data_IF_570043808228
#
_entry.id   IF_570043808228
#
_cell.length_a   1.000
_cell.length_b   1.000
_cell.length_c   1.000
_cell.angle_alpha   90.00
_cell.angle_beta   90.00
_cell.angle_gamma   90.00
#
_symmetry.space_group_name_H-M   'P 1'
#
loop_
_entity.id
_entity.type
_entity.pdbx_description
1 polymer ?
#
# COMPACT_ATOMS: atom_id res chain seq x y z
N UNK A 1 39.38 -37.02 38.41
CA UNK A 1 39.93 -35.88 37.89
C UNK A 1 40.69 -36.45 36.35
N UNK A 2 39.80 -35.79 35.28
CA UNK A 2 39.03 -34.56 35.01
C UNK A 2 38.74 -35.20 33.45
N UNK A 3 37.69 -35.03 33.38
CA UNK A 3 37.21 -35.35 32.06
C UNK A 3 36.67 -34.10 31.43
N UNK A 4 37.24 -33.17 31.38
CA UNK A 4 36.89 -31.75 32.04
C UNK A 4 37.38 -30.53 30.97
N UNK A 5 38.35 -31.07 30.56
CA UNK A 5 39.44 -30.38 29.86
C UNK A 5 39.08 -30.35 28.20
N UNK A 6 38.49 -30.71 27.34
CA UNK A 6 38.26 -31.13 25.88
C UNK A 6 36.81 -31.18 24.75
N UNK A 7 36.07 -29.88 26.10
CA UNK A 7 34.82 -29.55 25.34
C UNK A 7 35.11 -27.97 25.10
N UNK A 8 36.17 -27.37 24.87
CA UNK A 8 36.33 -25.91 24.99
C UNK A 8 36.74 -25.75 23.21
N UNK A 9 36.96 -26.66 21.97
CA UNK A 9 37.26 -26.06 21.22
C UNK A 9 36.88 -27.23 20.14
N UNK A 10 35.20 -26.60 20.03
CA UNK A 10 35.23 -27.16 18.32
C UNK A 10 33.82 -25.97 18.06
N UNK A 11 34.49 -25.12 17.58
CA UNK A 11 33.88 -23.74 17.28
C UNK A 11 32.75 -24.13 15.94
N UNK A 12 31.29 -24.59 16.47
CA UNK A 12 30.13 -24.68 15.65
C UNK A 12 29.34 -23.82 16.19
N UNK A 13 29.76 -22.42 16.93
CA UNK A 13 28.65 -21.25 17.29
C UNK A 13 28.52 -20.53 16.40
N UNK A 14 26.81 -20.80 15.23
CA UNK A 14 26.45 -20.30 14.41
C UNK A 14 25.95 -19.46 14.46
N UNK A 15 26.68 -17.92 14.53
CA UNK A 15 26.39 -16.53 14.72
C UNK A 15 24.67 -16.04 13.44
N UNK A 16 24.73 -16.80 12.50
CA UNK A 16 23.82 -17.04 11.57
C UNK A 16 22.47 -17.53 11.91
N UNK A 17 22.60 -18.46 12.91
CA UNK A 17 21.12 -18.49 13.69
C UNK A 17 20.45 -17.79 14.40
N UNK A 18 21.11 -17.24 15.39
CA UNK A 18 21.17 -16.19 15.45
C UNK A 18 19.94 -14.81 15.32
N UNK A 19 21.03 -14.57 14.01
CA UNK A 19 20.32 -13.57 13.39
C UNK A 19 19.06 -14.04 12.53
N UNK A 20 18.89 -15.01 12.11
CA UNK A 20 18.01 -15.76 11.60
C UNK A 20 16.38 -15.67 12.26
N UNK A 21 17.08 -15.98 13.15
CA UNK A 21 15.71 -16.37 14.93
C UNK A 21 15.43 -14.63 15.24
N UNK A 22 16.29 -13.77 15.39
CA UNK A 22 16.28 -12.39 15.39
C UNK A 22 15.45 -11.53 14.65
N UNK A 23 15.78 -11.83 13.04
CA UNK A 23 14.92 -11.16 11.83
C UNK A 23 13.55 -11.71 11.84
N UNK A 24 13.10 -13.35 11.99
CA UNK A 24 12.08 -13.87 12.43
C UNK A 24 11.26 -13.19 13.27
N UNK A 25 11.59 -12.84 13.87
CA UNK A 25 11.20 -12.15 15.79
C UNK A 25 10.65 -10.79 14.54
N UNK A 26 11.66 -10.10 14.67
CA UNK A 26 11.63 -8.41 14.07
C UNK A 26 10.41 -8.20 12.72
N UNK A 27 10.12 -9.22 11.70
CA UNK A 27 9.17 -9.23 11.39
C UNK A 27 8.10 -9.87 11.60
N UNK A 28 7.96 -10.76 12.82
CA UNK A 28 6.59 -10.63 13.31
C UNK A 28 5.85 -9.84 14.28
N UNK A 29 7.07 -8.91 14.56
CA UNK A 29 6.87 -7.69 15.54
C UNK A 29 6.16 -6.92 14.55
N UNK A 30 7.01 -6.26 13.19
CA UNK A 30 6.30 -5.81 12.49
C UNK A 30 5.26 -5.89 12.04
N UNK A 31 5.02 -6.99 11.52
CA UNK A 31 3.93 -7.80 10.89
C UNK A 31 2.34 -7.30 12.24
N UNK A 32 2.83 -7.89 13.01
CA UNK A 32 1.77 -7.98 14.64
C UNK A 32 1.84 -6.27 14.73
N UNK A 33 2.32 -5.43 14.72
CA UNK A 33 2.39 -3.80 14.69
C UNK A 33 1.52 -3.28 13.63
N UNK A 34 1.82 -3.71 12.47
CA UNK A 34 1.23 -2.52 11.33
C UNK A 34 -0.58 -3.53 11.58
N UNK A 35 -1.46 -4.90 12.12
CA UNK A 35 -1.92 -5.45 12.04
C UNK A 35 -2.64 -4.89 13.52
N UNK A 36 -2.19 -4.40 14.29
CA UNK A 36 -2.43 -3.51 15.76
C UNK A 36 -3.28 -1.82 15.40
N UNK A 37 -2.19 -1.47 14.24
CA UNK A 37 -2.31 0.00 13.89
C UNK A 37 -3.57 -0.28 12.95
N UNK A 38 -4.05 -0.92 11.95
CA UNK A 38 -5.04 -1.30 10.94
C UNK A 38 -6.51 -1.30 12.05
N UNK A 39 -6.38 -2.11 12.93
CA UNK A 39 -7.22 -2.56 13.88
C UNK A 39 -7.95 -1.62 14.86
N UNK A 40 -6.90 -0.28 15.39
CA UNK A 40 -7.09 1.04 16.09
C UNK A 40 -7.62 1.93 14.91
N UNK A 41 -7.53 1.78 13.71
CA UNK A 41 -7.86 3.43 12.90
C UNK A 41 -9.53 2.39 12.45
N UNK A 42 -10.17 1.26 12.92
CA UNK A 42 -11.42 1.18 12.11
C UNK A 42 -12.18 1.21 13.69
N UNK A 43 -11.64 0.95 14.85
CA UNK A 43 -12.19 1.48 16.40
C UNK A 43 -12.86 2.60 16.61
N UNK A 44 -11.72 3.77 15.79
CA UNK A 44 -12.02 5.00 16.15
C UNK A 44 -12.90 5.54 15.27
N UNK A 45 -14.02 5.22 15.90
CA UNK A 45 -15.88 6.21 15.76
C UNK A 45 -15.08 7.71 15.26
N UNK A 46 -15.34 8.03 14.25
CA UNK A 46 -14.89 9.62 14.11
C UNK A 46 -15.78 10.32 14.61
N UNK A 47 -15.55 11.57 15.24
CA UNK A 47 -16.34 12.53 15.63
C UNK A 47 -16.72 13.13 14.49
N UNK A 48 -17.86 12.54 13.24
CA UNK A 48 -17.73 13.32 12.20
C UNK A 48 -18.53 14.62 12.33
N UNK A 49 -17.31 16.12 12.25
CA UNK A 49 -18.41 17.22 12.47
C UNK A 49 -18.42 17.26 10.51
N UNK A 50 -20.12 17.90 10.47
CA UNK A 50 -20.55 17.71 9.22
C UNK A 50 -20.01 18.98 9.02
N UNK A 51 -20.85 19.36 7.46
CA UNK A 51 -20.10 20.04 6.05
C UNK A 51 -19.98 21.23 6.91
N UNK A 52 -18.82 22.15 6.95
CA UNK A 52 -18.61 23.03 7.52
C UNK A 52 -19.29 24.44 6.48
N UNK A 53 -19.97 25.15 6.55
CA UNK A 53 -20.37 26.30 5.72
C UNK A 53 -19.67 27.05 5.18
N UNK A 54 -19.39 27.03 3.73
CA UNK A 54 -18.51 27.72 3.33
C UNK A 54 -17.37 26.68 1.98
N UNK A 55 -17.44 25.32 1.95
CA UNK A 55 -16.68 24.47 1.69
C UNK A 55 -17.27 24.40 0.00
N UNK A 56 -16.62 24.63 -0.81
CA UNK A 56 -16.90 23.99 -2.22
C UNK A 56 -16.34 22.91 -2.73
N UNK A 57 -17.16 21.97 -3.05
CA UNK A 57 -16.65 20.98 -3.82
C UNK A 57 -16.53 21.23 -5.45
N UNK A 58 -15.19 21.20 -5.81
CA UNK A 58 -14.46 21.32 -7.14
C UNK A 58 -14.29 19.91 -7.84
N UNK A 59 -15.35 19.71 -8.71
CA UNK A 59 -15.54 18.53 -9.45
C UNK A 59 -13.98 18.20 -10.33
N UNK A 60 -12.92 17.75 -10.18
CA UNK A 60 -11.71 17.03 -10.76
C UNK A 60 -11.72 16.64 -11.60
N UNK A 61 -13.18 15.62 -12.07
CA UNK A 61 -13.03 14.88 -13.31
C UNK A 61 -12.45 13.49 -12.47
N UNK A 62 -12.72 13.18 -11.96
CA UNK A 62 -12.62 11.58 -11.60
C UNK A 62 -12.39 10.48 -12.57
N UNK A 63 -12.82 10.53 -13.36
CA UNK A 63 -13.01 9.69 -14.59
C UNK A 63 -12.17 9.68 -15.32
N UNK A 64 -12.41 10.80 -15.71
CA UNK A 64 -11.18 10.80 -16.87
C UNK A 64 -9.80 10.53 -16.24
N UNK A 65 -9.43 11.31 -14.77
CA UNK A 65 -8.02 10.69 -14.31
C UNK A 65 -7.74 9.02 -14.00
N UNK A 66 -8.91 8.47 -14.01
CA UNK A 66 -8.68 6.71 -13.96
C UNK A 66 -8.57 6.45 -15.54
N UNK A 67 -9.44 6.65 -16.50
CA UNK A 67 -9.08 6.46 -17.74
C UNK A 67 -7.81 6.86 -18.44
N UNK A 68 -7.01 8.37 -17.87
CA UNK A 68 -5.59 8.20 -18.26
C UNK A 68 -4.64 7.22 -17.63
N UNK A 69 -5.32 7.01 -15.92
CA UNK A 69 -3.91 5.83 -15.85
C UNK A 69 -4.32 4.51 -16.34
N UNK A 70 -5.44 4.09 -16.70
CA UNK A 70 -5.16 2.79 -17.22
C UNK A 70 -4.80 3.12 -18.70
N UNK A 71 -4.69 4.10 -19.62
CA UNK A 71 -4.10 4.33 -20.77
C UNK A 71 -2.76 4.44 -20.92
N UNK A 72 -2.24 5.01 -19.40
CA UNK A 72 -0.91 5.03 -19.41
C UNK A 72 -0.16 3.52 -19.11
N UNK A 73 -0.77 2.89 -18.16
CA UNK A 73 0.11 1.88 -17.40
C UNK A 73 -0.77 0.38 -17.20
N UNK A 74 -1.96 0.46 -17.70
CA UNK A 74 -2.67 -1.06 -17.64
C UNK A 74 -3.31 -1.24 -19.33
N UNK A 75 -3.50 -0.18 -19.83
CA UNK A 75 -4.01 -1.06 -21.57
C UNK A 75 -3.49 -1.89 -22.01
N UNK A 76 -3.78 -2.78 -22.56
CA UNK A 76 -2.99 -3.55 -23.49
C UNK A 76 -1.45 -3.12 -24.58
N UNK A 77 -1.87 -1.71 -24.66
CA UNK A 77 -0.89 -1.50 -25.84
C UNK A 77 -0.68 -0.07 -24.72
N UNK A 78 0.03 0.24 -23.59
CA UNK A 78 0.33 1.23 -22.26
C UNK A 78 1.47 2.16 -23.37
N UNK A 79 0.84 3.53 -23.15
CA UNK A 79 1.60 5.04 -23.52
C UNK A 79 3.08 4.72 -22.53
N UNK A 80 3.15 3.86 -21.62
CA UNK A 80 4.44 3.89 -20.83
C UNK A 80 4.87 2.26 -21.17
N UNK A 81 6.24 2.03 -21.36
CA UNK A 81 6.43 0.64 -21.59
C UNK A 81 6.48 -0.07 -19.70
N UNK A 82 6.57 -1.14 -19.87
CA UNK A 82 6.79 -1.90 -18.16
C UNK A 82 8.06 -1.51 -17.30
N UNK A 83 9.65 -1.12 -18.16
CA UNK A 83 10.49 -0.62 -17.10
C UNK A 83 10.14 0.83 -16.69
N UNK A 84 8.97 1.59 -17.60
CA UNK A 84 9.04 2.37 -16.73
C UNK A 84 7.54 2.41 -15.71
N UNK A 85 6.78 1.64 -15.79
CA UNK A 85 5.80 0.82 -14.52
C UNK A 85 6.55 0.25 -13.57
N UNK A 86 7.52 -0.34 -13.64
CA UNK A 86 8.88 -0.96 -12.48
C UNK A 86 9.48 0.38 -12.01
N UNK A 87 9.80 1.24 -12.47
CA UNK A 87 10.63 2.42 -11.67
C UNK A 87 9.50 3.55 -11.21
N UNK A 88 8.30 3.18 -11.37
CA UNK A 88 6.92 3.94 -10.45
C UNK A 88 6.43 3.45 -9.29
N UNK A 89 6.18 2.13 -9.75
CA UNK A 89 5.60 1.34 -9.10
C UNK A 89 6.63 0.39 -7.95
N UNK A 90 7.88 0.42 -8.19
CA UNK A 90 8.77 -0.45 -7.64
C UNK A 90 8.38 -2.03 -7.71
N UNK A 91 7.53 -1.93 -8.81
CA UNK A 91 7.11 -3.74 -8.91
C UNK A 91 6.57 -3.83 -10.42
N UNK A 92 6.31 -5.14 -10.85
CA UNK A 92 5.27 -5.36 -12.26
C UNK A 92 4.44 -5.30 -12.04
N UNK A 93 4.08 -5.47 -13.57
CA UNK A 93 2.22 -4.72 -13.35
C UNK A 93 1.50 -6.15 -12.82
N UNK A 94 1.37 -7.23 -13.64
CA UNK A 94 1.63 -8.37 -13.05
C UNK A 94 0.97 -8.51 -11.62
N UNK A 95 1.80 -7.93 -10.63
CA UNK A 95 1.80 -8.21 -9.04
C UNK A 95 1.18 -7.25 -8.34
N UNK A 96 1.15 -6.58 -9.26
CA UNK A 96 0.28 -4.83 -8.70
C UNK A 96 -0.96 -5.52 -8.86
N UNK A 97 -1.54 -5.85 -10.05
CA UNK A 97 -2.85 -6.24 -9.98
C UNK A 97 -3.14 -7.77 -9.21
N UNK A 98 -2.47 -8.40 -8.61
CA UNK A 98 -2.72 -9.73 -8.27
C UNK A 98 -2.83 -9.74 -6.35
N UNK A 99 -1.99 -7.93 -6.09
CA UNK A 99 -2.11 -7.34 -4.92
C UNK A 99 -3.48 -6.88 -4.88
N UNK A 100 -3.55 -5.61 -6.07
CA UNK A 100 -5.38 -5.07 -6.14
C UNK A 100 -5.89 -6.00 -5.78
N UNK A 101 -6.63 -7.12 -6.33
CA UNK A 101 -7.56 -8.26 -5.96
C UNK A 101 -7.42 -8.93 -4.80
N UNK A 102 -6.55 -9.44 -4.23
CA UNK A 102 -6.14 -9.64 -2.79
C UNK A 102 -7.12 -8.79 -1.82
N UNK A 103 -6.33 -7.56 -1.79
CA UNK A 103 -7.07 -6.01 -1.40
C UNK A 103 -8.14 -5.95 -1.49
N UNK A 104 -8.64 -6.03 -2.77
CA UNK A 104 -10.50 -6.25 -2.78
C UNK A 104 -11.34 -7.06 -2.27
N UNK A 105 -10.52 -8.19 -1.71
CA UNK A 105 -11.22 -9.47 -1.40
C UNK A 105 -11.03 -8.95 0.32
N UNK A 106 -10.32 -8.40 0.80
CA UNK A 106 -10.65 -7.96 2.20
C UNK A 106 -10.96 -6.46 2.78
N UNK A 107 -10.90 -5.78 2.16
CA UNK A 107 -11.16 -4.38 2.03
C UNK A 107 -12.14 -3.76 1.17
N UNK A 108 -13.59 -3.75 1.58
CA UNK A 108 -14.67 -2.77 0.57
C UNK A 108 -14.02 -1.35 0.24
N UNK A 109 -12.87 -0.49 0.43
CA UNK A 109 -12.44 0.42 0.45
C UNK A 109 -11.79 0.60 -1.28
N UNK A 110 -11.09 -0.20 -1.06
CA UNK A 110 -10.45 -0.91 -2.56
C UNK A 110 -11.60 -1.16 -3.80
N UNK A 111 -13.21 -1.21 -3.79
CA UNK A 111 -14.13 -2.19 -4.44
C UNK A 111 -14.60 -0.84 -4.87
N UNK A 112 -14.89 -0.48 -6.29
CA UNK A 112 -14.88 0.81 -6.90
C UNK A 112 -16.95 0.68 -6.19
N UNK A 113 -17.49 2.01 -5.99
CA UNK A 113 -18.59 1.91 -5.16
C UNK A 113 -19.56 3.10 -5.96
N UNK A 114 -20.56 3.67 -5.79
CA UNK A 114 -21.43 4.91 -6.30
C UNK A 114 -21.66 5.29 -4.82
N UNK A 115 -21.73 6.31 -4.17
CA UNK A 115 -21.78 7.56 -3.22
C UNK A 115 -23.67 7.91 -3.09
N UNK A 116 -23.70 8.24 -2.02
CA UNK A 116 -24.78 8.33 -1.72
C UNK A 116 -25.97 9.08 -2.55
N UNK A 117 -25.01 10.16 -3.59
CA UNK A 117 -25.79 10.86 -4.83
C UNK A 117 -25.44 10.03 -6.16
N UNK A 118 -25.20 8.86 -6.10
CA UNK A 118 -25.04 8.64 -7.07
C UNK A 118 -23.90 8.54 -8.50
N UNK A 119 -22.79 9.07 -7.87
CA UNK A 119 -21.73 9.73 -8.71
C UNK A 119 -20.65 8.27 -8.55
N UNK A 120 -19.95 7.91 -9.21
CA UNK A 120 -19.02 7.09 -9.31
C UNK A 120 -17.82 7.34 -8.43
N UNK A 121 -17.74 6.63 -7.54
CA UNK A 121 -16.06 6.64 -6.61
C UNK A 121 -15.13 6.22 -7.38
N UNK A 122 -14.07 6.79 -6.52
CA UNK A 122 -12.67 6.19 -6.94
C UNK A 122 -12.75 4.93 -7.28
N UNK A 123 -11.52 3.96 -8.52
CA UNK A 123 -11.17 3.03 -8.87
C UNK A 123 -10.17 2.53 -7.63
N UNK A 124 -10.15 1.28 -7.57
CA UNK A 124 -8.86 0.41 -6.47
C UNK A 124 -7.71 0.99 -7.22
N UNK A 125 -7.72 0.74 -8.44
CA UNK A 125 -6.18 1.28 -9.15
C UNK A 125 -5.61 2.98 -8.86
N UNK A 126 -6.37 3.61 -8.85
CA UNK A 126 -6.57 4.73 -8.52
C UNK A 126 -5.80 4.72 -6.95
N UNK A 127 -6.75 4.49 -6.02
CA UNK A 127 -6.44 4.57 -4.93
C UNK A 127 -5.23 3.76 -4.15
N UNK A 128 -4.92 2.66 -4.79
CA UNK A 128 -3.57 1.75 -4.52
C UNK A 128 -2.38 2.48 -5.19
N UNK A 129 -2.47 3.04 -6.53
CA UNK A 129 -1.59 4.15 -7.65
C UNK A 129 -1.18 5.35 -5.99
N UNK A 130 -2.27 5.81 -5.82
CA UNK A 130 -1.88 6.84 -4.63
C UNK A 130 -0.81 6.61 -3.44
N UNK A 131 -1.78 5.07 -3.04
CA UNK A 131 -1.06 4.65 -1.65
C UNK A 131 0.59 4.00 -1.90
N UNK A 132 0.69 3.35 -3.41
CA UNK A 132 1.81 3.01 -3.71
C UNK A 132 2.92 4.27 -3.70
N UNK A 133 2.97 5.60 -4.21
CA UNK A 133 3.57 6.69 -4.71
C UNK A 133 3.51 7.36 -3.16
N UNK A 134 2.87 7.66 -2.39
CA UNK A 134 3.42 8.21 -1.46
C UNK A 134 3.87 7.38 -0.49
N UNK A 135 3.90 6.16 -0.42
CA UNK A 135 4.96 4.67 -0.02
C UNK A 135 6.04 5.05 -0.19
N UNK A 136 6.56 4.81 -1.58
CA UNK A 136 7.83 4.86 -2.67
C UNK A 136 8.64 5.98 -2.57
N UNK A 137 7.75 7.41 -2.37
CA UNK A 137 8.80 8.76 -2.56
C UNK A 137 8.55 9.17 -1.66
N UNK A 138 7.97 9.02 -0.42
CA UNK A 138 7.47 10.11 0.76
C UNK A 138 6.47 11.15 0.30
N UNK A 139 6.08 11.42 -0.98
CA UNK A 139 5.48 12.64 -1.19
C UNK A 139 4.29 12.93 -0.58
N UNK A 140 3.69 14.25 -0.29
CA UNK A 140 2.72 14.80 0.35
C UNK A 140 1.37 14.57 -0.37
N UNK A 141 0.50 14.20 -0.17
CA UNK A 141 -0.91 14.20 -0.61
C UNK A 141 -1.44 14.78 -1.81
N UNK A 142 -0.95 16.15 -1.47
CA UNK A 142 -1.57 17.13 -1.69
C UNK A 142 -1.17 17.30 -3.45
N UNK A 143 0.25 16.81 -3.60
CA UNK A 143 0.85 16.71 -4.63
C UNK A 143 0.66 15.65 -5.63
N UNK A 144 0.37 14.55 -5.01
CA UNK A 144 -0.08 13.22 -5.91
C UNK A 144 -1.36 13.40 -6.35
N UNK A 145 -2.46 14.39 -5.91
CA UNK A 145 -4.03 14.73 -5.83
C UNK A 145 -3.47 15.20 -7.40
N UNK A 146 -3.26 15.97 -7.74
CA UNK A 146 -3.31 16.34 -9.12
C UNK A 146 -2.88 15.71 -10.17
N UNK A 147 -2.26 14.54 -9.70
CA UNK A 147 -2.13 13.66 -11.04
C UNK A 147 -2.90 12.84 -11.10
N UNK A 148 -3.30 11.77 -9.75
CA UNK A 148 -4.49 11.06 -9.46
C UNK A 148 -6.19 11.35 -9.58
N UNK A 149 -6.27 12.91 -10.06
CA UNK A 149 -7.18 13.64 -9.02
C UNK A 149 -8.59 13.31 -8.08
N UNK A 150 -7.67 13.17 -6.76
CA UNK A 150 -8.34 12.40 -5.82
C UNK A 150 -9.23 13.14 -5.00
N UNK A 151 -8.70 14.56 -4.55
CA UNK A 151 -9.35 15.21 -3.66
C UNK A 151 -10.41 16.37 -3.69
#
# INVERSE_FOLDING_TARGET
MSKLKKAIFRGDFDESSYEESRTRKMVQYIASEFHRRLTKADNQQSKHGGSRKGRQHISRDRISGHKQLIEDYFAENPTFPANYFRRRFRMSRPLFLRILNEIQQFDDYFVQRRDATGAIGFSGIQKMTVALRMLAYGIATDSLDEYARMA
#
